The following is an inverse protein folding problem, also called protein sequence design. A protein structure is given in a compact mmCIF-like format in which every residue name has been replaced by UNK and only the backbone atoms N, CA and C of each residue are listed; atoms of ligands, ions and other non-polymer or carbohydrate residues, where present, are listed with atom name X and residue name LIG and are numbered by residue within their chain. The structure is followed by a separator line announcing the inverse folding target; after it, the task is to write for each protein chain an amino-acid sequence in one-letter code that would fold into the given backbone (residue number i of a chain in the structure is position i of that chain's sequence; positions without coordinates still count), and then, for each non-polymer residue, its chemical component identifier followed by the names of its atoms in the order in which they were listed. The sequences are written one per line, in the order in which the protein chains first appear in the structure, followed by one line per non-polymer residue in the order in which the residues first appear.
data_IF_124123047091
#
_entry.id   IF_124123047091
#
_cell.length_a   1.000
_cell.length_b   1.000
_cell.length_c   1.000
_cell.angle_alpha   90.00
_cell.angle_beta   90.00
_cell.angle_gamma   90.00
#
_symmetry.space_group_name_H-M   'P 1'
#
loop_
_entity.id
_entity.type
_entity.pdbx_description
1 polymer ?
#
# COMPACT_ATOMS: atom_id res chain seq x y z
N UNK A 1 33.29 -25.44 31.89
CA UNK A 1 32.65 -25.96 30.44
C UNK A 1 32.07 -26.56 29.87
N UNK A 2 31.13 -25.88 29.03
CA UNK A 2 30.01 -25.69 29.09
C UNK A 2 29.84 -26.04 27.21
N UNK A 3 29.78 -27.10 26.33
CA UNK A 3 29.54 -26.74 25.22
C UNK A 3 27.94 -26.82 24.33
N UNK A 4 28.30 -25.74 23.23
CA UNK A 4 26.86 -25.21 22.86
C UNK A 4 26.00 -26.13 22.19
N UNK A 5 24.81 -26.05 22.36
CA UNK A 5 23.84 -27.31 21.80
C UNK A 5 23.68 -26.77 19.97
N UNK A 6 24.17 -28.20 19.65
CA UNK A 6 24.13 -28.05 17.91
C UNK A 6 22.52 -27.75 17.73
N UNK A 7 21.63 -26.53 17.49
CA UNK A 7 20.42 -26.29 17.29
C UNK A 7 20.17 -26.34 15.89
N UNK A 8 19.14 -27.38 15.85
CA UNK A 8 18.66 -28.46 14.70
C UNK A 8 18.16 -27.54 13.55
N UNK A 9 19.21 -27.01 12.95
CA UNK A 9 19.00 -26.17 11.51
C UNK A 9 17.91 -26.92 10.10
N UNK A 10 17.72 -27.96 10.65
CA UNK A 10 16.36 -29.16 9.86
C UNK A 10 15.28 -28.61 10.16
N UNK A 11 15.00 -28.80 11.57
CA UNK A 11 13.84 -28.08 11.54
C UNK A 11 13.33 -26.89 11.51
N UNK A 12 14.45 -25.84 11.73
CA UNK A 12 14.43 -24.37 11.35
C UNK A 12 13.97 -24.10 10.37
N UNK A 13 14.45 -25.22 9.20
CA UNK A 13 14.20 -24.64 7.94
C UNK A 13 13.51 -25.47 7.15
N UNK A 14 12.91 -26.62 7.90
CA UNK A 14 11.08 -27.35 7.80
C UNK A 14 9.95 -26.02 8.27
N UNK A 15 10.45 -25.35 9.19
CA UNK A 15 9.45 -24.65 9.82
C UNK A 15 9.07 -23.50 9.26
N UNK A 16 10.59 -22.87 8.02
CA UNK A 16 10.54 -21.84 7.16
C UNK A 16 9.94 -22.20 6.05
N UNK A 17 10.08 -22.90 5.86
CA UNK A 17 10.33 -23.99 4.50
C UNK A 17 8.36 -23.88 4.07
N UNK A 18 7.84 -25.12 4.55
CA UNK A 18 5.91 -25.02 4.57
C UNK A 18 5.09 -24.00 4.64
N UNK A 19 5.31 -23.10 5.10
CA UNK A 19 5.10 -21.57 5.26
C UNK A 19 4.55 -21.11 4.21
N UNK A 20 6.23 -20.92 3.65
CA UNK A 20 6.52 -20.27 2.27
C UNK A 20 5.71 -20.40 1.14
N UNK A 21 5.92 -22.27 1.22
CA UNK A 21 5.65 -23.00 -0.38
C UNK A 21 3.65 -22.82 0.17
N UNK A 22 3.24 -22.94 1.04
CA UNK A 22 1.76 -23.06 1.27
C UNK A 22 1.35 -21.39 0.65
N UNK A 23 2.12 -20.13 1.00
CA UNK A 23 1.69 -18.82 0.74
C UNK A 23 1.92 -18.72 -0.77
N UNK A 24 2.79 -19.30 -1.14
CA UNK A 24 2.98 -19.64 -2.76
C UNK A 24 1.80 -20.08 -3.58
N UNK A 25 1.50 -21.35 -3.01
CA UNK A 25 0.43 -22.14 -3.63
C UNK A 25 -1.40 -21.49 -3.70
N UNK A 26 -1.19 -20.42 -2.10
CA UNK A 26 -2.20 -19.81 -1.92
C UNK A 26 -2.76 -18.54 -3.33
N UNK A 27 -1.69 -18.41 -4.22
CA UNK A 27 -1.85 -17.82 -5.29
C UNK A 27 -2.64 -18.18 -6.16
N UNK A 28 -4.16 -19.03 -6.36
CA UNK A 28 -5.12 -18.98 -7.70
C UNK A 28 -5.51 -18.14 -8.00
N UNK A 29 -5.35 -17.78 -9.68
CA UNK A 29 -5.47 -16.52 -10.17
C UNK A 29 -7.24 -17.00 -10.87
N UNK A 30 -7.78 -18.05 -11.01
CA UNK A 30 -8.66 -18.92 -11.63
C UNK A 30 -9.64 -19.14 -10.71
N UNK A 31 -9.83 -18.03 -10.02
CA UNK A 31 -11.06 -18.29 -8.94
C UNK A 31 -12.32 -17.90 -10.17
N UNK A 32 -13.83 -17.92 -9.43
CA UNK A 32 -14.91 -17.67 -9.70
C UNK A 32 -14.97 -16.26 -9.70
N UNK A 33 -14.10 -15.46 -8.93
CA UNK A 33 -14.43 -14.12 -8.02
C UNK A 33 -12.97 -13.58 -8.38
N UNK A 34 -12.72 -12.77 -8.89
CA UNK A 34 -11.34 -11.85 -8.93
C UNK A 34 -11.73 -10.17 -8.47
N UNK A 35 -10.75 -9.73 -7.52
CA UNK A 35 -10.72 -7.90 -7.67
C UNK A 35 -9.60 -7.78 -8.56
N UNK A 36 -9.27 -8.11 -9.29
CA UNK A 36 -8.25 -7.66 -10.57
C UNK A 36 -9.04 -7.63 -11.84
N UNK A 37 -9.86 -8.74 -12.18
CA UNK A 37 -10.43 -8.95 -13.14
C UNK A 37 -11.97 -8.52 -13.05
N UNK A 38 -12.15 -7.27 -13.89
CA UNK A 38 -13.79 -6.59 -13.68
C UNK A 38 -14.63 -7.03 -14.68
N UNK A 39 -15.83 -7.89 -14.44
CA UNK A 39 -16.97 -8.59 -15.00
C UNK A 39 -17.65 -7.68 -15.25
N UNK A 40 -18.06 -7.02 -14.61
CA UNK A 40 -19.19 -6.31 -14.83
C UNK A 40 -18.69 -4.57 -15.15
N UNK A 41 -20.40 -3.40 -15.61
CA UNK A 41 -19.74 -2.32 -15.86
C UNK A 41 -19.25 -1.34 -14.26
N UNK A 42 -19.99 -1.28 -13.36
CA UNK A 42 -20.34 -1.21 -11.94
C UNK A 42 -18.18 -1.58 -11.25
N UNK A 43 -18.08 -3.17 -11.93
CA UNK A 43 -16.72 -3.63 -11.60
C UNK A 43 -15.53 -2.84 -12.40
N UNK A 44 -15.66 -2.22 -13.73
CA UNK A 44 -14.62 -1.66 -14.69
C UNK A 44 -15.05 -0.55 -14.20
N UNK A 45 -15.70 0.61 -13.45
CA UNK A 45 -15.68 1.30 -13.20
C UNK A 45 -14.95 1.64 -11.88
N UNK A 46 -15.24 0.80 -10.50
CA UNK A 46 -14.41 0.63 -9.36
C UNK A 46 -12.91 0.10 -9.82
N UNK A 47 -12.39 -0.66 -10.60
CA UNK A 47 -10.94 -0.86 -11.45
C UNK A 47 -10.34 0.05 -11.86
N UNK A 48 -10.89 1.21 -12.28
CA UNK A 48 -10.46 1.84 -12.83
C UNK A 48 -9.91 3.10 -11.46
N UNK A 49 -11.05 3.59 -10.79
CA UNK A 49 -10.80 3.70 -9.47
C UNK A 49 -9.20 3.21 -9.04
N UNK A 50 -9.36 1.97 -9.02
CA UNK A 50 -8.43 1.18 -7.87
C UNK A 50 -6.92 1.77 -8.57
N UNK A 51 -6.89 2.30 -9.91
CA UNK A 51 -5.83 1.91 -11.38
C UNK A 51 -5.23 3.28 -10.38
N UNK A 52 -6.34 4.32 -10.30
CA UNK A 52 -5.65 5.81 -9.59
C UNK A 52 -5.28 5.77 -8.54
N UNK A 53 -5.58 5.45 -7.85
CA UNK A 53 -5.14 5.35 -6.03
C UNK A 53 -4.36 4.77 -6.22
N UNK A 54 -4.01 3.56 -7.02
CA UNK A 54 -2.65 1.94 -6.83
C UNK A 54 -1.26 3.04 -7.56
N UNK A 55 -1.37 4.17 -8.50
CA UNK A 55 -1.06 4.98 -8.99
C UNK A 55 -0.32 6.02 -8.06
N UNK A 56 -1.02 6.73 -8.07
CA UNK A 56 -1.02 7.92 -6.49
C UNK A 56 -0.22 7.47 -5.45
N UNK A 57 -0.50 6.24 -4.75
CA UNK A 57 0.16 5.67 -3.99
C UNK A 57 1.41 5.05 -4.10
N UNK A 58 1.57 4.57 -4.73
CA UNK A 58 3.10 4.07 -5.22
C UNK A 58 4.18 5.35 -5.88
N UNK A 59 3.24 6.34 -5.94
CA UNK A 59 4.13 7.58 -6.56
C UNK A 59 4.71 8.16 -5.06
N UNK A 60 3.72 8.37 -4.33
CA UNK A 60 4.46 9.05 -3.26
C UNK A 60 4.91 7.65 -2.23
N UNK A 61 4.85 6.72 -2.57
CA UNK A 61 6.00 5.43 -1.84
C UNK A 61 7.10 5.64 -1.93
N UNK A 62 7.19 5.95 -3.51
CA UNK A 62 8.58 5.91 -4.39
C UNK A 62 9.53 7.15 -3.57
N UNK A 63 8.61 8.45 -3.91
CA UNK A 63 8.80 9.85 -3.72
C UNK A 63 9.42 9.48 -2.34
N UNK A 64 8.51 9.26 -0.98
CA UNK A 64 9.16 8.74 0.86
C UNK A 64 10.46 8.46 0.59
N UNK A 65 10.35 7.18 -0.04
CA UNK A 65 11.64 6.45 0.07
C UNK A 65 12.84 6.67 -0.43
N UNK A 66 12.74 7.76 -1.79
CA UNK A 66 13.71 7.68 -2.09
C UNK A 66 14.45 9.62 -1.02
N UNK A 67 13.59 10.29 -1.04
CA UNK A 67 13.55 10.99 0.54
C UNK A 67 14.32 10.42 1.49
N UNK A 68 13.81 9.67 2.17
CA UNK A 68 14.45 8.58 3.10
C UNK A 68 16.06 8.23 3.09
N UNK A 69 16.06 7.16 1.59
CA UNK A 69 16.98 6.88 1.33
C UNK A 69 18.39 7.79 1.37
N UNK A 70 17.51 8.90 1.03
CA UNK A 70 18.49 9.88 0.53
C UNK A 70 19.38 10.65 1.63
N UNK A 71 18.58 10.78 2.90
CA UNK A 71 18.42 11.27 3.88
C UNK A 71 19.46 10.55 4.94
N UNK A 72 18.89 9.56 4.75
CA UNK A 72 20.44 7.96 5.41
C UNK A 72 21.53 8.60 5.05
N UNK A 73 21.60 8.24 3.39
CA UNK A 73 22.98 8.04 2.68
C UNK A 73 23.82 9.96 2.52
N UNK A 74 22.79 10.68 2.77
CA UNK A 74 23.75 11.90 2.93
C UNK A 74 24.07 12.67 4.04
N UNK A 75 23.71 12.32 4.89
CA UNK A 75 23.82 12.48 6.27
C UNK A 75 24.15 11.44 7.73
N UNK A 76 24.24 10.37 6.82
CA UNK A 76 25.22 9.04 7.43
C UNK A 76 26.53 10.14 8.31
N UNK A 77 26.08 9.64 9.22
CA UNK A 77 28.28 9.70 10.07
C UNK A 77 29.06 9.18 9.56
N UNK A 78 30.34 9.45 9.47
CA UNK A 78 31.41 9.15 9.33
C UNK A 78 32.36 9.26 9.65
N UNK A 79 33.35 8.23 10.25
CA UNK A 79 34.42 7.92 10.96
C UNK A 79 35.59 9.15 11.34
N UNK A 80 35.22 9.59 12.65
CA UNK A 80 35.73 10.78 13.22
C UNK A 80 35.40 11.66 12.79
N UNK A 81 33.61 11.83 12.61
CA UNK A 81 33.22 12.80 12.80
C UNK A 81 31.76 13.12 14.19
N UNK A 82 32.74 13.61 15.24
CA UNK A 82 32.29 14.02 16.60
C UNK A 82 31.75 15.16 17.08
N UNK A 83 31.16 15.68 15.77
CA UNK A 83 30.28 17.02 15.62
C UNK A 83 28.64 17.01 16.32
N UNK A 84 28.14 17.58 16.94
CA UNK A 84 26.88 17.37 17.56
C UNK A 84 26.40 18.33 16.55
N UNK A 85 25.06 17.86 15.79
CA UNK A 85 24.60 18.41 15.37
C UNK A 85 23.52 19.16 15.93
N UNK A 86 22.84 20.38 15.26
CA UNK A 86 22.03 21.54 15.52
C UNK A 86 20.67 21.35 16.17
N UNK A 87 20.46 21.66 17.10
CA UNK A 87 19.54 21.03 17.92
C UNK A 87 18.49 22.45 17.51
N UNK A 88 16.99 21.81 16.30
CA UNK A 88 16.33 23.08 15.73
C UNK A 88 15.34 22.35 16.05
N UNK A 89 14.66 22.97 16.47
CA UNK A 89 12.88 22.64 17.07
C UNK A 89 12.05 22.21 15.84
N UNK A 90 12.18 22.42 14.72
CA UNK A 90 11.46 22.22 13.67
C UNK A 90 11.23 23.75 12.61
N UNK A 91 10.60 22.89 11.73
CA UNK A 91 10.70 24.11 10.16
C UNK A 91 9.29 24.33 9.85
N UNK A 92 8.54 25.33 10.12
CA UNK A 92 7.61 25.41 10.11
C UNK A 92 7.20 25.63 8.79
N UNK A 93 7.24 26.00 7.87
CA UNK A 93 7.28 25.97 6.52
C UNK A 93 7.29 24.12 6.15
N UNK A 94 8.11 23.46 6.53
CA UNK A 94 8.28 22.00 5.92
C UNK A 94 6.72 21.20 6.42
N UNK A 95 6.94 20.95 7.93
CA UNK A 95 4.96 21.05 8.59
C UNK A 95 3.86 21.40 7.62
N UNK A 96 3.71 23.06 7.74
CA UNK A 96 2.57 22.99 6.70
C UNK A 96 2.59 22.69 5.56
N UNK A 97 4.06 22.94 4.57
CA UNK A 97 4.02 21.96 3.42
C UNK A 97 3.28 20.46 3.12
N UNK A 98 3.75 19.92 4.30
CA UNK A 98 3.60 18.29 4.32
C UNK A 98 2.12 18.21 4.63
N UNK A 99 1.56 19.16 5.69
CA UNK A 99 -0.22 18.95 5.87
C UNK A 99 -1.20 19.50 4.80
N UNK A 100 -0.38 20.40 4.01
CA UNK A 100 -1.16 20.80 2.82
C UNK A 100 -1.01 20.07 1.43
N UNK A 101 0.58 19.25 1.27
CA UNK A 101 0.54 18.53 0.44
C UNK A 101 -1.14 17.26 0.71
N UNK A 102 -0.70 16.57 1.77
CA UNK A 102 -1.62 14.99 1.94
C UNK A 102 -3.13 15.77 2.17
N UNK A 103 -3.61 16.91 2.63
CA UNK A 103 -4.96 17.48 2.83
C UNK A 103 -5.25 17.42 1.10
N UNK A 104 -4.61 18.03 -0.17
CA UNK A 104 -4.50 17.90 -1.54
C UNK A 104 -4.76 17.03 -2.23
N UNK A 105 -3.60 15.82 -1.65
CA UNK A 105 -3.97 14.65 -2.40
C UNK A 105 -5.05 13.82 -1.73
N UNK A 106 -5.56 13.72 -0.39
CA UNK A 106 -6.99 13.40 -0.19
C UNK A 106 -7.73 13.79 -0.80
N UNK A 107 -8.03 15.32 -1.37
CA UNK A 107 -8.99 16.05 -1.96
C UNK A 107 -9.19 15.01 -3.20
N UNK A 108 -7.92 15.47 -3.89
CA UNK A 108 -8.04 14.32 -5.84
C UNK A 108 -8.81 13.66 -5.34
N UNK A 109 -8.51 12.54 -4.69
CA UNK A 109 -8.94 11.08 -4.56
C UNK A 109 -10.22 10.99 -3.90
N UNK A 110 -10.56 12.15 -3.20
CA UNK A 110 -12.17 11.88 -2.93
C UNK A 110 -13.59 12.48 -4.05
N UNK A 111 -12.93 13.19 -4.80
CA UNK A 111 -14.17 13.58 -5.58
C UNK A 111 -14.25 12.18 -6.46
N UNK A 112 -13.51 11.51 -6.94
CA UNK A 112 -14.32 10.27 -8.13
C UNK A 112 -14.67 9.16 -6.89
N UNK A 113 -14.16 9.11 -6.13
CA UNK A 113 -14.59 8.05 -5.30
C UNK A 113 -15.97 7.84 -4.32
N UNK A 114 -16.44 9.54 -4.53
CA UNK A 114 -17.62 10.11 -3.93
C UNK A 114 -18.65 9.53 -5.12
N UNK A 115 -18.59 10.20 -6.10
CA UNK A 115 -18.84 9.80 -7.51
C UNK A 115 -19.19 8.61 -8.08
N UNK A 116 -18.17 7.77 -7.72
CA UNK A 116 -18.18 6.05 -7.99
C UNK A 116 -19.45 5.58 -6.60
N UNK A 117 -19.54 6.39 -5.79
CA UNK A 117 -19.82 5.49 -4.64
C UNK A 117 -21.47 6.40 -5.02
N UNK A 118 -21.86 7.27 -5.46
CA UNK A 118 -23.28 7.44 -5.76
C UNK A 118 -23.69 6.91 -6.82
N UNK A 119 -23.22 6.41 -7.50
CA UNK A 119 -23.33 5.67 -9.25
C UNK A 119 -23.69 3.81 -8.56
N UNK A 120 -22.84 3.40 -7.99
CA UNK A 120 -22.95 2.04 -7.06
C UNK A 120 -24.27 2.34 -6.77
N UNK A 121 -24.77 2.69 -5.84
CA UNK A 121 -26.03 2.80 -5.26
C UNK A 121 -27.41 2.94 -5.85
N UNK A 122 -26.83 4.04 -6.91
CA UNK A 122 -28.03 3.85 -7.62
C UNK A 122 -29.08 3.13 -8.02
N UNK A 123 -30.48 2.44 -7.60
CA UNK A 123 -31.37 1.64 -8.20
C UNK A 123 -31.49 1.94 -9.65
N UNK A 124 -31.32 0.44 -10.04
CA UNK A 124 -31.80 0.35 -11.66
C UNK A 124 -33.54 0.64 -11.59
N UNK A 125 -33.87 1.56 -12.97
CA UNK A 125 -35.22 1.88 -12.75
C UNK A 125 -35.37 1.15 -14.13
N UNK A 126 -36.25 0.46 -14.69
CA UNK A 126 -36.74 -0.04 -16.35
C UNK A 126 -37.66 -1.42 -16.15
N UNK A 127 -38.08 -1.73 -17.19
CA UNK A 127 -39.07 -3.10 -17.41
C UNK A 127 -37.96 -3.97 -17.60
N UNK A 128 -36.66 -4.13 -17.53
CA UNK A 128 -36.09 -5.24 -18.11
C UNK A 128 -34.74 -5.42 -16.09
N UNK A 129 -35.65 -4.85 -15.34
CA UNK A 129 -34.67 -4.90 -14.01
C UNK A 129 -35.32 -6.19 -13.19
N UNK A 130 -34.34 -7.21 -13.46
CA UNK A 130 -34.51 -8.68 -12.78
C UNK A 130 -34.24 -8.31 -11.33
N UNK A 131 -35.11 -8.57 -10.05
CA UNK A 131 -35.18 -8.66 -8.60
C UNK A 131 -34.58 -10.27 -8.28
N UNK A 132 -33.45 -10.50 -8.12
CA UNK A 132 -33.24 -11.85 -7.04
C UNK A 132 -32.94 -11.41 -5.70
N UNK A 133 -33.37 -12.15 -5.00
CA UNK A 133 -33.40 -12.88 -3.68
C UNK A 133 -32.37 -14.18 -3.15
N UNK A 134 -31.35 -12.92 -2.70
CA UNK A 134 -30.39 -14.35 -2.40
C UNK A 134 -30.42 -14.78 -0.91
#
# INVERSE_FOLDING_TARGET
MHLPSKKNNRRLRLLLTVPFVLVLAACSGNGPQSALEPGGPIARDIDGLWDLVFWMATAVMIFVTILYVWAIWRYREKEGDDTEPKQVHGNTAIEVGGVVFSVVLLAIISVPTVRGLLEVRAIPEGPDVLQVQV
#
